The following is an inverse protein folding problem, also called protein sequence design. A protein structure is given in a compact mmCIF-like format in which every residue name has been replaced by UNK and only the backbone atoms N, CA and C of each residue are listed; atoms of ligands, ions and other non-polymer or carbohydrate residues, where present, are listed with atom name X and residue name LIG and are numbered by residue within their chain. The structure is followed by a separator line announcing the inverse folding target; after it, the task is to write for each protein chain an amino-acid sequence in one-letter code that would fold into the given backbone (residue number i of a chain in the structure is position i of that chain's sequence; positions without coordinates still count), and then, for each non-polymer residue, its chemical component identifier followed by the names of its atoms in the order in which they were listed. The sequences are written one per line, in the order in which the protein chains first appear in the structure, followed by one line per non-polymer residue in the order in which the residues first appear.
data_IF_991748127953
#
_entry.id   IF_991748127953
#
_cell.length_a   1.000
_cell.length_b   1.000
_cell.length_c   1.000
_cell.angle_alpha   90.00
_cell.angle_beta   90.00
_cell.angle_gamma   90.00
#
_symmetry.space_group_name_H-M   'P 1'
#
loop_
_entity.id
_entity.type
_entity.pdbx_description
1 polymer ?
#
# COMPACT_ATOMS: atom_id res chain seq x y z
N UNK A 1 52.18 41.21 24.93
CA UNK A 1 52.80 40.85 24.18
C UNK A 1 52.55 39.42 23.76
N UNK A 2 51.15 38.80 23.85
CA UNK A 2 50.99 37.30 22.74
C UNK A 2 49.71 36.86 22.46
N UNK A 3 49.13 38.10 21.77
CA UNK A 3 47.62 37.64 21.13
C UNK A 3 47.60 35.88 20.28
N UNK A 4 46.96 35.34 20.86
CA UNK A 4 46.84 34.07 20.24
C UNK A 4 45.34 34.44 19.47
N UNK A 5 45.47 34.19 17.90
CA UNK A 5 44.29 34.31 16.77
C UNK A 5 43.39 33.41 17.14
N UNK A 6 42.09 33.89 17.61
CA UNK A 6 40.97 33.12 17.39
C UNK A 6 40.55 32.19 16.43
N UNK A 7 40.64 31.00 16.74
CA UNK A 7 40.65 29.73 15.82
C UNK A 7 39.11 29.70 14.79
N UNK A 8 38.82 30.31 14.00
CA UNK A 8 37.52 30.18 13.05
C UNK A 8 37.07 28.86 13.13
N UNK A 9 35.73 28.73 13.97
CA UNK A 9 35.11 27.42 13.89
C UNK A 9 34.93 27.59 12.52
N UNK A 10 34.80 26.63 11.87
CA UNK A 10 34.11 25.95 10.53
C UNK A 10 32.90 26.31 10.62
N UNK A 11 31.92 27.27 9.86
CA UNK A 11 30.69 27.32 9.44
C UNK A 11 30.04 26.02 9.00
N UNK A 12 28.86 25.51 10.52
CA UNK A 12 27.80 24.49 10.06
C UNK A 12 27.09 25.18 8.80
N UNK A 13 27.45 25.36 7.70
CA UNK A 13 26.30 25.68 6.65
C UNK A 13 26.60 24.73 5.53
N UNK A 14 26.07 23.73 5.49
CA UNK A 14 24.95 22.83 4.35
C UNK A 14 24.40 21.53 4.76
N UNK A 15 23.45 22.00 5.86
CA UNK A 15 22.59 20.54 6.01
C UNK A 15 21.16 20.84 6.04
N UNK A 16 20.84 22.00 5.60
CA UNK A 16 19.14 22.22 5.07
C UNK A 16 18.78 21.98 3.40
N UNK A 17 19.91 22.28 2.43
CA UNK A 17 19.40 22.27 1.30
C UNK A 17 19.30 21.08 0.57
N UNK A 18 19.84 19.47 1.87
CA UNK A 18 19.50 18.18 0.79
C UNK A 18 17.79 17.48 1.20
N UNK A 19 17.14 18.66 2.13
CA UNK A 19 15.61 17.80 2.08
C UNK A 19 14.98 18.22 1.24
N UNK A 20 14.75 18.48 0.30
CA UNK A 20 14.11 19.31 -0.78
C UNK A 20 13.46 17.97 -2.03
N UNK A 21 14.70 17.55 -2.43
CA UNK A 21 14.94 16.97 -3.57
C UNK A 21 13.85 15.26 -3.61
N UNK A 22 13.74 14.52 -4.79
CA UNK A 22 13.09 13.76 -4.90
C UNK A 22 14.65 12.65 -4.72
N UNK A 23 14.27 11.34 -3.92
CA UNK A 23 15.41 10.39 -4.35
C UNK A 23 15.40 9.75 -5.41
N UNK A 24 15.98 10.40 -6.25
CA UNK A 24 16.34 9.81 -7.84
C UNK A 24 17.34 9.17 -7.71
N UNK A 25 18.29 8.72 -6.74
CA UNK A 25 19.05 7.80 -6.18
C UNK A 25 18.73 6.56 -5.78
N UNK A 26 17.82 6.73 -4.77
CA UNK A 26 17.12 5.43 -4.13
C UNK A 26 15.69 4.63 -5.51
N UNK A 27 15.57 5.33 -5.92
CA UNK A 27 14.47 5.03 -7.50
C UNK A 27 15.15 4.14 -7.87
N UNK A 28 16.43 5.02 -8.39
CA UNK A 28 17.65 4.26 -9.38
C UNK A 28 18.07 2.60 -9.21
N UNK A 29 18.20 3.06 -7.58
CA UNK A 29 18.86 1.31 -6.87
C UNK A 29 17.44 0.55 -6.97
N UNK A 30 16.25 1.16 -6.33
CA UNK A 30 15.00 0.13 -6.40
C UNK A 30 15.00 -0.53 -7.55
N UNK A 31 15.15 0.54 -9.13
CA UNK A 31 14.76 -0.10 -10.19
C UNK A 31 15.52 -1.07 -10.89
N UNK A 32 16.79 -1.15 -10.68
CA UNK A 32 17.93 -2.04 -10.77
C UNK A 32 17.82 -3.50 -9.81
N UNK A 33 17.54 -3.10 -9.12
CA UNK A 33 16.85 -4.30 -7.80
C UNK A 33 15.52 -4.97 -8.14
N UNK A 34 15.05 -4.25 -8.73
CA UNK A 34 13.53 -4.85 -9.36
C UNK A 34 13.71 -5.71 -10.50
N UNK A 35 14.61 -5.82 -11.12
CA UNK A 35 15.16 -6.39 -12.43
C UNK A 35 14.83 -8.20 -12.16
N UNK A 36 15.08 -8.42 -11.35
CA UNK A 36 14.98 -10.40 -10.97
C UNK A 36 13.44 -10.11 -10.78
N UNK A 37 12.79 -9.76 -9.85
CA UNK A 37 11.69 -9.76 -9.49
C UNK A 37 10.99 -9.50 -10.91
N UNK A 38 10.74 -8.30 -11.86
CA UNK A 38 10.07 -8.24 -13.04
C UNK A 38 10.64 -9.58 -14.17
N UNK A 39 11.36 -9.82 -14.06
CA UNK A 39 11.83 -10.93 -15.35
C UNK A 39 10.85 -12.16 -14.86
N UNK A 40 11.00 -12.66 -12.92
CA UNK A 40 10.08 -13.44 -12.65
C UNK A 40 8.31 -13.23 -13.27
N UNK A 41 8.16 -12.09 -12.76
CA UNK A 41 6.96 -11.80 -13.76
C UNK A 41 6.25 -11.75 -14.98
N UNK A 42 7.39 -11.44 -15.96
CA UNK A 42 7.38 -11.78 -17.48
C UNK A 42 7.73 -13.26 -17.49
N UNK A 43 8.29 -14.10 -16.75
CA UNK A 43 8.17 -15.64 -17.47
C UNK A 43 6.51 -16.00 -16.60
N UNK A 44 6.10 -15.49 -15.91
CA UNK A 44 4.80 -15.80 -15.13
C UNK A 44 3.57 -15.49 -16.18
N UNK A 45 4.02 -14.46 -16.42
CA UNK A 45 3.25 -13.29 -17.63
C UNK A 45 3.28 -14.11 -18.86
N UNK A 46 3.97 -14.88 -19.60
CA UNK A 46 4.05 -16.04 -20.55
C UNK A 46 3.51 -16.81 -20.33
N UNK A 47 4.10 -17.49 -19.42
CA UNK A 47 2.95 -18.62 -18.94
C UNK A 47 1.61 -18.98 -18.78
N UNK A 48 1.61 -17.67 -18.35
CA UNK A 48 -0.48 -17.55 -18.64
C UNK A 48 -0.35 -17.24 -19.84
N UNK A 49 0.02 -16.73 -20.62
CA UNK A 49 -0.20 -15.98 -21.79
C UNK A 49 -0.83 -17.28 -22.53
N UNK A 50 0.58 -18.15 -22.44
CA UNK A 50 0.80 -19.48 -23.15
C UNK A 50 -0.58 -20.63 -22.69
N UNK A 51 -0.90 -20.31 -21.37
CA UNK A 51 -2.05 -21.21 -21.17
C UNK A 51 -3.69 -20.62 -21.43
N UNK A 52 -3.72 -19.31 -21.49
CA UNK A 52 -4.88 -18.59 -21.88
C UNK A 52 -5.08 -18.88 -23.34
N UNK A 53 -3.87 -18.60 -24.28
CA UNK A 53 -3.64 -18.59 -25.50
C UNK A 53 -4.37 -20.62 -25.90
N UNK A 54 -3.39 -21.88 -25.00
CA UNK A 54 -3.77 -23.14 -25.42
C UNK A 54 -4.91 -23.34 -25.24
N UNK A 55 -6.16 -22.84 -24.10
CA UNK A 55 -7.22 -23.01 -23.87
C UNK A 55 -8.33 -22.18 -24.68
N UNK A 56 -8.02 -21.06 -25.40
CA UNK A 56 -8.84 -21.15 -26.26
C UNK A 56 -8.68 -21.75 -27.74
N UNK A 57 -7.31 -22.00 -28.30
CA UNK A 57 -7.41 -22.98 -29.21
C UNK A 57 -7.46 -24.32 -29.12
N UNK A 58 -7.91 -24.99 -27.61
CA UNK A 58 -8.43 -25.91 -27.55
C UNK A 58 -10.68 -25.64 -27.36
N UNK A 59 -10.65 -24.75 -27.20
CA UNK A 59 -12.13 -24.46 -27.21
C UNK A 59 -12.87 -24.18 -25.49
N UNK A 60 -11.53 -24.81 -24.63
CA UNK A 60 -12.49 -25.00 -23.54
C UNK A 60 -11.90 -23.64 -22.30
N UNK A 61 -11.53 -22.47 -22.94
CA UNK A 61 -11.13 -21.05 -22.62
C UNK A 61 -13.30 -20.59 -22.23
N UNK A 62 -13.32 -20.13 -20.91
CA UNK A 62 -14.47 -19.71 -20.26
C UNK A 62 -14.77 -17.93 -21.18
N UNK A 63 -13.48 -17.41 -21.34
CA UNK A 63 -13.71 -16.36 -22.37
C UNK A 63 -14.50 -16.74 -24.30
N UNK A 64 -14.21 -17.37 -24.46
CA UNK A 64 -15.21 -17.69 -26.16
C UNK A 64 -16.51 -18.20 -25.79
N UNK A 65 -17.01 -18.50 -24.24
CA UNK A 65 -18.32 -18.70 -24.54
C UNK A 65 -18.92 -17.32 -24.07
N UNK A 66 -18.59 -16.28 -23.78
CA UNK A 66 -18.62 -14.64 -23.06
C UNK A 66 -18.26 -14.18 -24.42
N UNK A 67 -17.44 -14.57 -24.94
CA UNK A 67 -16.87 -13.40 -26.24
C UNK A 67 -16.81 -14.41 -27.30
N UNK A 68 -17.78 -14.92 -28.28
CA UNK A 68 -17.22 -15.57 -28.99
C UNK A 68 -16.10 -15.38 -30.40
N UNK A 69 -16.29 -13.98 -30.73
CA UNK A 69 -15.86 -13.28 -31.64
C UNK A 69 -14.14 -13.19 -31.23
N UNK A 70 -13.75 -13.41 -29.63
CA UNK A 70 -12.81 -13.99 -29.70
C UNK A 70 -11.71 -15.12 -29.48
N UNK A 71 -12.18 -15.82 -30.32
CA UNK A 71 -12.57 -17.51 -30.61
C UNK A 71 -11.05 -18.10 -31.67
N UNK A 72 -10.62 -16.72 -32.48
CA UNK A 72 -9.38 -16.95 -32.99
C UNK A 72 -8.15 -15.99 -32.24
N UNK A 73 -7.76 -16.98 -31.56
CA UNK A 73 -6.48 -17.00 -30.72
C UNK A 73 -5.23 -15.98 -31.39
N UNK A 74 -4.81 -16.64 -32.62
CA UNK A 74 -3.61 -15.67 -33.64
C UNK A 74 -4.09 -14.50 -33.36
N UNK A 75 -5.41 -13.71 -34.07
CA UNK A 75 -5.78 -12.12 -34.55
C UNK A 75 -6.13 -11.76 -33.14
N UNK A 76 -5.87 -12.75 -31.88
CA UNK A 76 -6.32 -11.77 -30.32
C UNK A 76 -5.46 -11.78 -29.82
N UNK A 77 -4.12 -12.12 -30.02
CA UNK A 77 -3.17 -12.53 -29.17
C UNK A 77 -2.91 -11.17 -28.27
N UNK A 78 -3.28 -10.01 -28.55
CA UNK A 78 -2.80 -8.98 -27.97
C UNK A 78 -3.77 -8.64 -26.74
N UNK A 79 -5.17 -9.18 -26.80
CA UNK A 79 -5.85 -9.43 -26.16
C UNK A 79 -5.83 -10.38 -24.70
N UNK A 80 -5.00 -11.69 -25.01
CA UNK A 80 -4.76 -12.64 -23.84
C UNK A 80 -4.05 -12.23 -23.51
N UNK A 81 -2.63 -11.50 -24.19
CA UNK A 81 -1.74 -10.71 -23.86
C UNK A 81 -2.34 -9.81 -22.50
N UNK A 82 -2.96 -8.98 -22.74
CA UNK A 82 -3.33 -7.78 -21.92
C UNK A 82 -4.19 -8.83 -20.60
N UNK A 83 -4.60 -9.73 -20.37
CA UNK A 83 -5.51 -10.56 -19.67
C UNK A 83 -3.99 -11.20 -18.76
N UNK A 84 -2.94 -11.63 -19.47
CA UNK A 84 -2.05 -12.44 -18.82
C UNK A 84 -1.15 -11.61 -17.92
N UNK A 85 -0.97 -9.84 -18.31
CA UNK A 85 -0.59 -9.00 -17.38
C UNK A 85 -1.12 -8.44 -16.41
N UNK A 86 -3.14 -8.42 -16.67
CA UNK A 86 -3.74 -8.28 -15.80
C UNK A 86 -3.69 -9.67 -14.74
N UNK A 87 -3.09 -10.71 -14.20
CA UNK A 87 -3.09 -11.57 -13.51
C UNK A 87 -1.92 -11.86 -13.30
N UNK A 88 -0.55 -11.53 -13.63
CA UNK A 88 0.50 -11.53 -13.01
C UNK A 88 0.33 -9.90 -12.14
N UNK A 89 -0.38 -8.78 -12.79
CA UNK A 89 -0.33 -7.81 -12.05
C UNK A 89 -1.17 -7.56 -10.28
N UNK A 90 -2.16 -8.47 -10.50
CA UNK A 90 -2.98 -9.09 -9.28
C UNK A 90 -2.40 -9.92 -8.59
N UNK A 91 -1.02 -11.18 -8.55
CA UNK A 91 -0.71 -11.86 -8.01
C UNK A 91 0.32 -11.15 -7.35
N UNK A 92 1.14 -9.86 -8.24
CA UNK A 92 2.11 -9.25 -7.51
C UNK A 92 1.50 -8.42 -6.79
N UNK A 93 0.65 -7.65 -6.75
CA UNK A 93 -0.36 -6.75 -5.90
C UNK A 93 -0.85 -7.12 -4.61
N UNK A 94 -1.34 -9.06 -4.14
CA UNK A 94 -1.51 -9.51 -3.44
C UNK A 94 -0.34 -10.13 -3.11
N UNK A 95 0.87 -10.33 -3.18
CA UNK A 95 2.20 -10.58 -2.77
C UNK A 95 3.04 -9.40 -1.97
N UNK A 96 2.83 -8.19 -2.63
CA UNK A 96 3.26 -6.76 -2.24
C UNK A 96 2.62 -6.50 -1.31
N UNK A 97 0.99 -6.60 -1.14
CA UNK A 97 0.67 -6.14 -0.10
C UNK A 97 1.16 -7.31 1.27
N UNK A 98 1.17 -8.31 1.18
CA UNK A 98 1.58 -9.23 2.03
C UNK A 98 2.43 -8.70 2.81
N UNK A 99 3.75 -8.56 1.98
CA UNK A 99 4.84 -7.97 2.04
C UNK A 99 4.79 -6.60 3.25
N UNK A 100 3.85 -5.54 2.64
CA UNK A 100 3.64 -4.74 3.62
C UNK A 100 3.01 -4.84 4.81
N UNK A 101 2.03 -5.60 4.69
CA UNK A 101 1.05 -6.26 6.44
C UNK A 101 2.41 -7.22 6.95
N UNK A 102 3.22 -7.62 6.86
CA UNK A 102 4.32 -8.44 7.65
C UNK A 102 5.09 -7.09 7.86
N UNK A 103 5.47 -6.10 7.14
CA UNK A 103 6.53 -5.27 7.72
C UNK A 103 5.77 -4.16 8.69
N UNK A 104 5.04 -4.11 8.83
CA UNK A 104 4.23 -3.02 9.65
C UNK A 104 3.17 -3.95 10.73
N UNK A 105 3.04 -5.44 11.01
CA UNK A 105 2.82 -6.24 12.34
C UNK A 105 3.72 -6.28 13.30
N UNK A 106 3.32 -6.90 14.37
CA UNK A 106 3.93 -7.57 15.37
C UNK A 106 5.06 -8.02 14.50
N UNK A 107 6.13 -8.21 14.93
CA UNK A 107 7.79 -9.05 14.24
C UNK A 107 7.37 -10.61 14.66
N UNK A 108 7.80 -10.99 13.43
CA UNK A 108 7.45 -12.67 13.28
C UNK A 108 8.72 -12.73 14.26
N UNK A 109 9.08 -13.76 15.16
CA UNK A 109 10.42 -14.17 16.08
C UNK A 109 10.88 -14.97 15.64
N UNK A 110 10.70 -15.26 14.36
CA UNK A 110 11.48 -15.96 13.16
C UNK A 110 12.37 -15.05 12.22
N UNK A 111 14.18 -15.44 12.49
CA UNK A 111 14.88 -14.60 12.35
C UNK A 111 15.82 -14.64 10.92
N UNK A 112 14.60 -15.75 10.08
CA UNK A 112 15.04 -15.75 8.24
C UNK A 112 14.71 -14.45 7.87
N UNK A 113 13.31 -13.57 7.93
CA UNK A 113 13.20 -12.10 7.11
C UNK A 113 13.38 -11.46 7.81
N UNK A 114 14.92 -10.86 7.67
CA UNK A 114 15.18 -9.74 8.64
C UNK A 114 14.30 -7.85 7.59
N UNK A 115 14.05 -7.23 8.37
CA UNK A 115 13.02 -6.36 8.15
C UNK A 115 13.51 -5.49 7.36
N UNK A 116 14.70 -5.19 6.77
CA UNK A 116 15.78 -4.59 5.78
C UNK A 116 15.01 -5.20 4.46
N UNK A 117 15.47 -6.86 3.99
CA UNK A 117 14.95 -7.83 3.16
C UNK A 117 13.61 -7.37 3.09
N UNK A 118 13.03 -7.01 4.18
CA UNK A 118 11.26 -7.55 3.50
C UNK A 118 10.76 -6.04 3.03
N UNK A 119 11.51 -5.00 3.30
CA UNK A 119 11.28 -3.25 2.88
C UNK A 119 11.29 -3.31 1.48
N UNK A 120 12.98 -3.63 1.07
CA UNK A 120 13.43 -4.29 -0.27
C UNK A 120 12.35 -4.69 -1.09
N UNK A 121 11.71 -6.22 -0.80
CA UNK A 121 11.37 -6.87 -1.64
C UNK A 121 9.64 -5.80 -1.30
N UNK A 122 9.45 -5.61 -1.06
CA UNK A 122 7.93 -4.54 -1.25
C UNK A 122 8.10 -3.72 -1.72
N UNK A 123 9.55 -2.96 -1.75
CA UNK A 123 9.50 -2.19 -2.73
C UNK A 123 9.77 -1.88 -4.06
N UNK A 124 10.64 -3.11 -4.44
CA UNK A 124 10.70 -3.98 -5.92
C UNK A 124 9.48 -4.28 -6.51
N UNK A 125 9.06 -5.35 -5.44
CA UNK A 125 7.68 -5.90 -5.89
C UNK A 125 6.63 -5.31 -6.46
N UNK A 126 6.51 -3.88 -5.31
CA UNK A 126 5.63 -2.72 -5.65
C UNK A 126 5.49 -2.23 -7.35
N UNK A 127 7.02 -1.65 -7.96
CA UNK A 127 7.31 -0.86 -8.53
C UNK A 127 7.19 -1.87 -9.80
N UNK A 128 7.74 -3.24 -10.03
CA UNK A 128 7.22 -4.22 -10.61
C UNK A 128 5.37 -4.06 -10.71
N UNK A 129 4.47 -4.64 -9.81
CA UNK A 129 3.30 -4.36 -9.67
C UNK A 129 2.58 -3.30 -10.80
N UNK A 130 3.17 -1.46 -10.43
CA UNK A 130 2.84 -1.08 -11.08
C UNK A 130 3.39 -0.48 -12.78
N UNK A 131 4.37 -1.94 -13.07
CA UNK A 131 4.76 -1.60 -14.35
C UNK A 131 4.00 -2.61 -14.81
N UNK A 132 3.46 -3.63 -14.55
CA UNK A 132 2.23 -4.77 -14.74
C UNK A 132 0.80 -3.92 -15.14
N UNK A 133 0.83 -3.34 -14.23
CA UNK A 133 -0.60 -3.00 -14.18
C UNK A 133 -0.43 -1.71 -16.16
N UNK A 134 0.74 -0.94 -16.00
CA UNK A 134 1.15 -0.20 -16.79
C UNK A 134 0.92 -0.94 -18.38
N UNK A 135 1.48 -2.15 -18.42
CA UNK A 135 1.74 -3.17 -19.60
C UNK A 135 0.51 -3.63 -19.46
N UNK A 136 -0.34 -3.80 -19.14
CA UNK A 136 -1.85 -4.80 -18.78
C UNK A 136 -2.70 -3.49 -19.70
N UNK A 137 -3.00 -2.41 -19.24
CA UNK A 137 -3.67 -1.36 -19.75
C UNK A 137 -2.95 -1.03 -21.37
N UNK A 138 -1.87 -1.34 -21.32
CA UNK A 138 -1.17 -0.69 -22.79
C UNK A 138 -1.85 -1.79 -23.98
N UNK A 139 -1.45 -3.01 -23.11
CA UNK A 139 -1.80 -4.17 -24.75
C UNK A 139 -3.33 -3.75 -24.81
N UNK A 140 -4.10 -3.59 -24.21
CA UNK A 140 -6.10 -3.31 -24.12
C UNK A 140 -5.77 -2.21 -24.94
N UNK A 141 -5.05 -0.58 -24.82
CA UNK A 141 -4.83 0.14 -25.58
C UNK A 141 -4.28 -0.36 -27.26
N UNK A 142 -3.41 -0.69 -27.62
CA UNK A 142 -2.95 -1.43 -28.61
C UNK A 142 -3.83 -2.67 -29.66
N UNK A 143 -4.67 -3.33 -28.89
CA UNK A 143 -5.55 -4.00 -29.66
C UNK A 143 -6.74 -3.09 -29.49
N UNK A 144 -7.32 -2.28 -28.95
CA UNK A 144 -8.19 -1.58 -29.22
C UNK A 144 -7.72 -0.10 -30.62
N UNK A 145 -6.94 -0.17 -31.03
CA UNK A 145 -5.64 0.47 -32.30
C UNK A 145 -6.03 -0.38 -33.13
N UNK A 146 -5.46 -1.74 -33.25
CA UNK A 146 -5.85 -2.72 -34.06
C UNK A 146 -7.49 -3.19 -34.32
N UNK A 147 -8.38 -2.82 -33.60
CA UNK A 147 -9.81 -3.26 -34.00
C UNK A 147 -9.97 -1.83 -34.73
N UNK A 148 -9.70 -0.49 -34.54
CA UNK A 148 -10.14 0.64 -34.67
C UNK A 148 -9.79 0.82 -36.19
N UNK A 149 -8.32 0.54 -36.21
CA UNK A 149 -7.81 0.47 -37.79
C UNK A 149 -8.26 -0.06 -38.80
N UNK A 150 -9.62 -1.17 -38.40
CA UNK A 150 -10.17 -1.52 -39.69
C UNK A 150 -11.74 -0.70 -40.46
N UNK A 151 -11.79 0.10 -38.98
CA UNK A 151 -12.83 1.02 -39.20
C UNK A 151 -12.70 2.66 -39.84
N UNK A 152 -11.75 3.19 -38.98
CA UNK A 152 -11.46 4.46 -39.16
C UNK A 152 -9.68 4.40 -39.07
N UNK A 153 -9.15 5.80 -39.69
CA UNK A 153 -8.17 6.51 -39.62
C UNK A 153 -7.02 6.29 -38.95
N UNK A 154 -5.91 5.65 -38.80
CA UNK A 154 -4.84 5.70 -37.53
C UNK A 154 -5.36 6.62 -36.85
N UNK A 155 -5.10 7.98 -37.19
CA UNK A 155 -4.97 9.01 -35.91
C UNK A 155 -6.25 9.11 -35.13
N UNK A 156 -7.70 9.07 -35.85
CA UNK A 156 -8.48 8.53 -35.11
C UNK A 156 -9.08 7.51 -34.30
N UNK A 157 -8.33 6.34 -34.95
CA UNK A 157 -8.27 4.83 -34.06
C UNK A 157 -7.38 4.85 -33.03
N UNK A 158 -6.26 6.08 -32.75
CA UNK A 158 -5.19 6.01 -31.79
C UNK A 158 -5.99 6.65 -30.54
N UNK A 159 -6.32 7.86 -31.10
CA UNK A 159 -7.22 8.46 -30.05
C UNK A 159 -8.28 8.25 -29.15
N UNK A 160 -9.37 7.67 -30.06
CA UNK A 160 -10.35 6.30 -29.44
C UNK A 160 -9.74 5.61 -28.76
N UNK A 161 -8.57 4.79 -28.93
CA UNK A 161 -8.59 3.67 -28.39
C UNK A 161 -8.04 4.42 -27.02
N UNK A 162 -7.25 5.78 -27.14
CA UNK A 162 -6.77 6.65 -25.76
C UNK A 162 -7.70 6.77 -24.76
N UNK A 163 -8.83 7.02 -25.35
CA UNK A 163 -9.88 7.68 -24.28
C UNK A 163 -10.38 6.46 -23.94
N UNK A 164 -10.45 5.23 -24.37
CA UNK A 164 -10.84 3.65 -24.10
C UNK A 164 -10.75 3.29 -23.23
N UNK A 165 -8.98 3.58 -22.91
CA UNK A 165 -7.92 2.49 -22.18
C UNK A 165 -7.43 3.62 -21.00
N UNK A 166 -7.13 4.83 -21.15
CA UNK A 166 -6.79 5.61 -20.12
C UNK A 166 -7.79 6.73 -19.76
N UNK A 167 -8.40 7.05 -20.12
CA UNK A 167 -9.53 8.60 -19.94
C UNK A 167 -10.66 7.62 -18.61
N UNK A 168 -10.69 8.18 -17.54
CA UNK A 168 -11.89 7.40 -16.55
C UNK A 168 -12.69 7.85 -17.17
N UNK A 169 -13.57 6.72 -17.06
CA UNK A 169 -14.84 6.61 -17.71
C UNK A 169 -15.20 7.22 -19.63
N UNK A 170 -14.16 6.98 -19.72
CA UNK A 170 -14.35 7.08 -21.88
C UNK A 170 -14.91 5.76 -22.04
N UNK A 171 -14.28 4.74 -21.68
CA UNK A 171 -15.06 3.32 -22.03
C UNK A 171 -16.58 3.32 -21.74
N UNK A 172 -17.31 2.90 -23.21
CA UNK A 172 -19.06 3.59 -23.45
C UNK A 172 -19.12 1.78 -23.31
N UNK A 173 -19.19 1.00 -23.39
CA UNK A 173 -19.84 -0.61 -23.56
C UNK A 173 -19.99 -1.49 -22.71
N UNK A 174 -20.60 -2.07 -22.42
CA UNK A 174 -21.20 -3.06 -21.38
C UNK A 174 -20.95 -2.83 -19.60
N UNK A 175 -20.12 -3.80 -18.91
CA UNK A 175 -19.63 -3.84 -17.89
C UNK A 175 -18.42 -3.27 -17.73
N UNK A 176 -17.55 -2.92 -18.96
CA UNK A 176 -16.30 -2.32 -18.65
C UNK A 176 -16.65 -0.85 -18.40
N UNK A 177 -17.52 -0.10 -18.99
CA UNK A 177 -17.51 1.06 -18.05
C UNK A 177 -17.57 1.93 -16.62
N UNK A 178 -17.98 0.34 -15.85
CA UNK A 178 -17.40 0.28 -14.71
C UNK A 178 -16.15 0.09 -14.19
N UNK A 179 -15.71 -1.01 -14.88
CA UNK A 179 -14.97 -1.80 -14.67
C UNK A 179 -13.61 -1.54 -14.85
N UNK A 180 -13.12 -0.90 -16.14
CA UNK A 180 -11.85 0.11 -16.94
C UNK A 180 -12.08 0.79 -16.27
N UNK A 181 -13.11 1.66 -15.20
CA UNK A 181 -13.35 3.15 -14.52
C UNK A 181 -12.32 2.98 -13.41
N UNK A 182 -12.84 1.35 -12.62
CA UNK A 182 -12.36 1.15 -11.60
C UNK A 182 -10.77 1.05 -11.64
N UNK A 183 -10.34 0.13 -12.49
CA UNK A 183 -8.83 -0.33 -13.16
C UNK A 183 -8.04 0.89 -13.40
N UNK A 184 -8.56 2.07 -14.04
CA UNK A 184 -7.61 3.50 -14.28
C UNK A 184 -7.78 3.78 -12.90
N UNK A 185 -8.74 3.87 -12.03
CA UNK A 185 -8.64 4.41 -10.97
C UNK A 185 -7.99 4.11 -10.13
N UNK A 186 -7.47 2.39 -9.93
CA UNK A 186 -6.44 2.07 -9.37
C UNK A 186 -5.16 2.20 -9.90
N UNK A 187 -5.13 2.06 -10.98
CA UNK A 187 -3.75 2.59 -11.75
C UNK A 187 -3.20 3.62 -11.46
N UNK A 188 -4.39 4.97 -11.27
CA UNK A 188 -3.74 6.27 -11.37
C UNK A 188 -3.32 6.43 -9.85
N UNK A 189 -3.81 5.98 -8.73
CA UNK A 189 -3.41 5.58 -7.25
C UNK A 189 -2.05 4.64 -7.09
N UNK A 190 -2.26 4.09 -8.08
CA UNK A 190 -0.82 3.31 -7.25
C UNK A 190 0.32 3.98 -7.64
N UNK A 191 0.30 4.56 -8.90
CA UNK A 191 1.76 5.35 -9.60
C UNK A 191 2.46 6.35 -8.62
N UNK A 192 1.38 7.24 -7.90
CA UNK A 192 1.51 8.40 -6.97
C UNK A 192 1.84 7.75 -5.14
N UNK A 193 0.89 7.17 -5.18
CA UNK A 193 1.16 6.31 -3.83
C UNK A 193 2.05 5.59 -3.88
N UNK A 194 2.75 4.78 -4.69
CA UNK A 194 4.08 4.00 -4.77
C UNK A 194 5.25 4.98 -4.84
N UNK A 195 5.32 5.79 -6.09
CA UNK A 195 6.05 6.86 -6.10
C UNK A 195 6.69 7.80 -4.42
N UNK A 196 5.89 7.58 -3.63
CA UNK A 196 5.64 8.74 -2.33
C UNK A 196 6.43 8.23 -1.05
N UNK A 197 7.14 7.09 -1.84
CA UNK A 197 8.53 6.69 -0.59
C UNK A 197 9.69 7.72 -1.33
N UNK A 198 10.00 8.22 -2.33
CA UNK A 198 10.99 8.49 -3.22
C UNK A 198 10.62 10.22 -2.65
N UNK A 199 9.64 10.54 -1.95
CA UNK A 199 9.28 12.06 -1.74
C UNK A 199 9.72 12.24 -0.16
N UNK A 200 9.76 10.58 0.65
CA UNK A 200 9.64 11.05 2.03
C UNK A 200 10.54 11.61 2.54
N UNK A 201 11.36 12.26 2.11
CA UNK A 201 12.72 13.19 2.86
C UNK A 201 12.01 14.55 2.85
N UNK A 202 11.60 14.79 2.26
CA UNK A 202 10.46 15.80 1.76
C UNK A 202 9.05 16.50 2.41
N UNK A 203 8.67 15.21 2.53
CA UNK A 203 7.01 15.13 2.96
C UNK A 203 7.33 14.63 4.44
N UNK A 204 8.38 14.13 4.64
CA UNK A 204 8.74 13.66 6.45
C UNK A 204 7.53 12.24 6.64
N UNK A 205 8.49 11.36 7.25
CA UNK A 205 8.22 10.04 7.84
C UNK A 205 6.66 9.66 7.86
N UNK A 206 5.95 10.58 8.59
CA UNK A 206 4.74 10.83 9.31
C UNK A 206 3.75 10.89 8.17
N UNK A 207 4.03 11.47 7.63
CA UNK A 207 3.16 12.23 6.28
C UNK A 207 2.84 11.04 5.17
N UNK A 208 4.56 10.44 4.53
CA UNK A 208 4.48 9.58 3.67
C UNK A 208 3.53 8.15 4.39
N UNK A 209 3.91 7.66 5.60
CA UNK A 209 3.60 6.51 6.64
C UNK A 209 1.54 6.48 6.71
N UNK A 210 1.33 7.90 6.36
CA UNK A 210 -0.39 7.89 6.82
C UNK A 210 -1.09 7.86 5.13
N UNK A 211 -0.05 8.37 4.35
CA UNK A 211 -0.56 8.46 2.61
C UNK A 211 -0.57 7.61 1.64
N UNK A 212 0.20 6.54 2.72
CA UNK A 212 0.81 5.05 2.13
C UNK A 212 -0.44 4.29 2.61
N UNK A 213 -0.57 4.05 3.74
CA UNK A 213 -2.01 3.35 4.11
C UNK A 213 -3.61 3.39 3.65
N UNK A 214 -3.14 4.42 2.67
CA UNK A 214 -4.55 4.16 1.32
C UNK A 214 -4.09 3.11 0.11
N UNK A 215 -2.94 2.71 0.35
CA UNK A 215 -2.93 1.78 -1.07
C UNK A 215 -3.90 0.78 -0.94
N UNK A 216 -3.93 0.33 0.19
CA UNK A 216 -5.04 -1.02 0.58
C UNK A 216 -6.02 -0.62 -0.87
N UNK A 217 -6.43 0.53 -0.75
CA UNK A 217 -7.85 0.97 -1.49
C UNK A 217 -7.87 0.52 -3.05
N UNK A 218 -6.27 0.81 -3.46
CA UNK A 218 -5.78 0.46 -4.79
C UNK A 218 -6.17 -0.92 -4.91
N UNK A 219 -5.49 -1.92 -3.82
CA UNK A 219 -5.37 -3.84 -3.50
C UNK A 219 -7.27 -3.84 -4.25
N UNK A 220 -7.91 -3.09 -3.20
CA UNK A 220 -9.57 -3.33 -3.14
C UNK A 220 -9.90 -3.16 -4.86
N UNK A 221 -9.87 -1.80 -5.28
CA UNK A 221 -9.85 -1.57 -6.63
C UNK A 221 -9.68 -2.56 -7.76
N UNK A 222 -8.33 -2.91 -7.57
CA UNK A 222 -7.57 -4.34 -8.18
C UNK A 222 -8.35 -5.39 -8.39
N UNK A 223 -8.94 -5.94 -7.00
CA UNK A 223 -9.74 -7.22 -7.42
C UNK A 223 -10.95 -6.99 -7.62
N UNK A 224 -11.44 -5.24 -7.49
CA UNK A 224 -12.97 -5.58 -7.81
C UNK A 224 -12.38 -5.08 -9.23
N UNK A 225 -11.76 -4.35 -10.10
CA UNK A 225 -11.84 -4.16 -11.45
C UNK A 225 -11.97 -6.23 -12.29
N UNK A 226 -11.10 -6.77 -11.17
CA UNK A 226 -10.80 -8.30 -11.72
C UNK A 226 -12.47 -8.98 -11.55
N UNK A 227 -13.03 -9.22 -10.71
CA UNK A 227 -14.25 -9.41 -10.28
C UNK A 227 -15.24 -9.08 -11.38
N UNK A 228 -14.88 -7.53 -11.90
CA UNK A 228 -15.98 -7.29 -12.31
C UNK A 228 -15.90 -7.42 -13.69
N UNK A 229 -14.61 -7.75 -14.35
CA UNK A 229 -14.04 -7.50 -15.92
C UNK A 229 -13.28 -8.98 -16.37
N UNK A 230 -13.35 -9.69 -15.42
CA UNK A 230 -12.34 -11.04 -16.14
C UNK A 230 -13.53 -11.96 -16.49
N UNK A 231 -13.28 -12.07 -17.10
CA UNK A 231 -13.72 -13.23 -18.41
C UNK A 231 -13.87 -14.63 -17.54
N UNK A 232 -12.59 -14.78 -16.74
CA UNK A 232 -12.77 -16.29 -16.14
C UNK A 232 -13.23 -15.84 -14.46
N UNK A 233 -13.71 -14.96 -14.22
CA UNK A 233 -14.67 -14.60 -13.06
C UNK A 233 -15.91 -14.37 -13.31
N UNK A 234 -16.08 -14.43 -14.54
CA UNK A 234 -17.63 -13.44 -14.94
C UNK A 234 -19.22 -14.41 -14.44
N UNK A 235 -18.56 -15.47 -14.08
CA UNK A 235 -19.84 -16.74 -13.87
C UNK A 235 -19.53 -17.42 -12.47
N UNK A 236 -20.68 -17.48 -11.92
CA UNK A 236 -20.32 -18.07 -10.45
C UNK A 236 -19.47 -19.70 -10.78
N UNK A 237 -18.49 -19.86 -9.99
CA UNK A 237 -17.90 -21.00 -9.88
C UNK A 237 -16.61 -20.96 -9.14
N UNK A 238 -15.67 -22.23 -8.96
CA UNK A 238 -14.67 -22.38 -8.33
C UNK A 238 -12.97 -21.49 -8.39
N UNK A 239 -13.01 -20.86 -9.64
CA UNK A 239 -12.25 -20.32 -9.79
C UNK A 239 -12.51 -18.52 -9.37
N UNK A 240 -13.47 -17.81 -8.98
CA UNK A 240 -14.11 -16.96 -8.32
C UNK A 240 -14.21 -16.80 -7.02
N UNK A 241 -14.70 -18.54 -6.82
CA UNK A 241 -14.69 -18.22 -5.43
C UNK A 241 -13.36 -18.93 -4.67
N UNK A 242 -12.50 -19.18 -5.42
CA UNK A 242 -10.77 -19.22 -5.23
C UNK A 242 -10.57 -17.55 -4.91
N UNK A 243 -10.67 -16.63 -5.80
CA UNK A 243 -10.33 -15.73 -5.20
C UNK A 243 -10.95 -14.85 -4.04
N UNK A 244 -11.89 -15.45 -3.75
CA UNK A 244 -12.49 -14.83 -2.52
C UNK A 244 -12.22 -15.50 -1.30
N UNK A 245 -11.59 -16.69 -1.15
CA UNK A 245 -10.58 -17.65 -0.40
C UNK A 245 -9.36 -16.78 -0.12
N UNK A 246 -8.97 -16.02 -1.04
CA UNK A 246 -7.48 -15.48 -1.27
C UNK A 246 -7.25 -14.13 -0.78
N UNK A 247 -8.64 -13.44 -0.19
CA UNK A 247 -8.74 -12.49 0.56
C UNK A 247 -8.45 -13.03 1.62
N UNK A 248 -9.15 -14.09 2.34
CA UNK A 248 -9.12 -14.56 3.47
C UNK A 248 -8.01 -14.17 4.44
N UNK A 249 -6.72 -14.77 3.99
CA UNK A 249 -5.11 -14.27 4.54
C UNK A 249 -4.83 -12.79 5.33
N UNK A 250 -5.07 -12.12 3.94
CA UNK A 250 -5.01 -10.80 3.54
C UNK A 250 -5.55 -9.80 4.72
N UNK A 251 -7.21 -10.27 5.07
CA UNK A 251 -7.90 -9.88 6.08
C UNK A 251 -7.68 -10.19 7.17
N UNK A 252 -6.98 -11.06 7.55
CA UNK A 252 -6.58 -11.82 8.85
C UNK A 252 -5.22 -10.83 8.89
N UNK A 253 -4.46 -10.86 8.11
CA UNK A 253 -3.12 -9.87 8.64
C UNK A 253 -3.37 -8.81 8.80
N UNK A 254 -4.57 -8.34 8.32
CA UNK A 254 -4.67 -7.10 8.19
C UNK A 254 -5.61 -6.22 9.64
N UNK A 255 -6.48 -7.68 10.06
CA UNK A 255 -6.54 -7.74 11.50
C UNK A 255 -6.01 -8.19 12.62
N UNK A 256 -5.12 -8.97 12.63
CA UNK A 256 -3.85 -9.37 13.53
C UNK A 256 -2.97 -7.86 13.40
N UNK A 257 -2.84 -6.94 12.45
CA UNK A 257 -1.79 -5.47 12.24
C UNK A 257 -2.82 -4.59 13.14
N UNK A 258 -4.32 -4.44 13.33
CA UNK A 258 -4.95 -4.06 14.22
C UNK A 258 -5.21 -4.09 15.66
N UNK A 259 -4.93 -5.59 15.94
CA UNK A 259 -5.06 -6.27 16.87
C UNK A 259 -3.74 -5.61 18.05
N UNK A 260 -2.63 -5.89 16.98
CA UNK A 260 -1.00 -5.64 18.08
C UNK A 260 -0.61 -4.79 17.12
N UNK A 261 -0.58 -3.41 17.36
CA UNK A 261 0.40 -2.44 16.78
C UNK A 261 1.94 -2.94 17.35
N UNK A 262 2.82 -2.46 15.98
CA UNK A 262 3.86 -2.43 16.31
C UNK A 262 4.58 -1.43 16.77
N UNK A 263 3.93 -0.20 17.05
CA UNK A 263 4.79 1.16 17.60
C UNK A 263 3.95 1.62 19.26
N UNK A 264 4.51 1.84 19.75
CA UNK A 264 4.30 2.50 21.35
C UNK A 264 3.22 3.06 21.24
N UNK A 265 3.17 4.15 20.31
CA UNK A 265 2.52 5.24 19.85
C UNK A 265 1.13 5.24 19.29
N UNK A 266 1.49 3.52 18.83
CA UNK A 266 -0.03 2.52 18.30
C UNK A 266 -1.21 1.98 19.35
N UNK A 267 -0.16 1.78 20.50
CA UNK A 267 -0.64 0.70 21.44
C UNK A 267 -1.61 1.79 22.49
N UNK A 268 -2.66 0.69 22.70
CA UNK A 268 -3.84 1.71 23.52
C UNK A 268 -3.16 1.64 24.96
N UNK A 269 -2.40 2.74 25.35
CA UNK A 269 -1.93 3.41 26.84
C UNK A 269 -3.10 4.38 26.73
N UNK A 270 -4.07 4.19 27.38
CA UNK A 270 -4.43 6.05 28.16
C UNK A 270 -3.67 6.73 28.32
N UNK A 271 -3.50 7.97 27.46
CA UNK A 271 -2.88 9.55 28.31
C UNK A 271 -3.15 10.06 27.23
N UNK A 272 -4.46 10.69 28.20
CA UNK A 272 -5.74 12.19 27.36
C UNK A 272 -5.08 12.78 26.45
N UNK A 273 -3.93 12.56 25.43
CA UNK A 273 -4.23 13.86 24.13
C UNK A 273 -3.92 13.12 23.10
N UNK A 274 -4.34 11.57 22.75
CA UNK A 274 -4.28 11.70 21.22
C UNK A 274 -6.07 10.73 20.79
N UNK A 275 -6.75 12.33 20.49
CA UNK A 275 -8.03 11.70 19.83
C UNK A 275 -7.92 10.88 18.24
N UNK A 276 -7.24 10.08 17.85
CA UNK A 276 -7.60 9.18 17.03
C UNK A 276 -8.70 8.35 18.21
N UNK A 277 -10.31 8.99 17.85
CA UNK A 277 -11.74 8.25 18.81
C UNK A 277 -10.92 6.80 18.87
N UNK A 278 -10.87 6.33 19.91
CA UNK A 278 -11.00 5.12 20.46
C UNK A 278 -12.20 3.99 19.12
N UNK A 279 -13.55 4.85 19.13
CA UNK A 279 -13.99 4.32 18.22
C UNK A 279 -13.96 3.90 17.03
N UNK A 280 -13.17 5.05 16.22
CA UNK A 280 -12.49 4.88 15.08
C UNK A 280 -11.33 3.87 14.90
N UNK A 281 -11.15 2.96 15.84
CA UNK A 281 -10.34 2.29 15.78
C UNK A 281 -10.39 0.88 15.93
N UNK A 282 -11.96 0.71 16.72
CA UNK A 282 -12.69 -0.26 17.65
C UNK A 282 -13.40 -0.89 16.04
N UNK A 283 -14.14 0.28 15.46
CA UNK A 283 -14.89 0.68 14.24
C UNK A 283 -13.78 -0.74 12.66
N UNK A 284 -12.59 0.23 12.67
CA UNK A 284 -11.37 -0.37 12.29
C UNK A 284 -11.85 -2.48 12.38
N UNK A 285 -11.45 -2.37 13.45
CA UNK A 285 -11.36 -4.36 13.69
C UNK A 285 -12.50 -4.64 13.19
N UNK A 286 -13.95 -4.09 13.74
CA UNK A 286 -15.37 -4.52 13.69
C UNK A 286 -15.52 -4.79 12.38
N UNK A 287 -15.11 -3.98 11.53
CA UNK A 287 -15.32 -3.68 10.03
C UNK A 287 -14.64 -5.03 10.07
N UNK A 288 -12.85 -4.59 9.70
CA UNK A 288 -11.95 -5.80 8.98
C UNK A 288 -12.90 -7.53 9.60
N UNK A 289 -13.05 -7.41 10.91
CA UNK A 289 -13.67 -8.85 11.43
C UNK A 289 -14.76 -9.17 10.62
N UNK A 290 -15.94 -8.57 10.48
CA UNK A 290 -16.84 -8.25 10.09
C UNK A 290 -16.75 -8.56 8.05
N UNK A 291 -15.59 -8.36 7.41
CA UNK A 291 -15.64 -8.30 6.21
C UNK A 291 -14.87 -9.96 6.34
N UNK A 292 -13.86 -10.48 7.34
CA UNK A 292 -14.02 -11.99 7.30
C UNK A 292 -14.77 -12.49 7.25
N UNK A 293 -15.85 -12.71 7.95
CA UNK A 293 -17.39 -13.14 8.19
C UNK A 293 -17.69 -13.81 6.79
N UNK A 294 -17.99 -12.04 6.39
CA UNK A 294 -18.11 -12.28 5.03
C UNK A 294 -17.77 -12.97 3.49
N UNK A 295 -16.63 -12.55 3.62
CA UNK A 295 -15.50 -13.58 3.18
C UNK A 295 -15.94 -14.83 3.39
N UNK A 296 -16.02 -15.44 4.51
CA UNK A 296 -16.02 -17.43 5.01
C UNK A 296 -17.75 -16.95 4.48
N UNK A 297 -18.56 -16.65 4.57
CA UNK A 297 -20.00 -16.78 4.27
C UNK A 297 -19.79 -17.15 2.68
N UNK A 298 -20.17 -15.85 2.27
CA UNK A 298 -19.39 -16.17 0.45
C UNK A 298 -18.77 -16.96 -0.01
N UNK A 299 -17.50 -17.87 0.78
CA UNK A 299 -16.92 -19.09 0.34
C UNK A 299 -17.91 -20.25 0.81
N UNK A 300 -18.65 -20.14 2.27
CA UNK A 300 -19.03 -21.46 2.13
C UNK A 300 -20.58 -21.71 1.56
N UNK A 301 -21.18 -19.95 1.19
CA UNK A 301 -22.92 -20.48 0.52
C UNK A 301 -22.74 -20.63 -1.08
N UNK A 302 -21.36 -20.34 -1.01
CA UNK A 302 -20.73 -20.43 -2.91
C UNK A 302 -21.38 -19.14 -3.19
N UNK A 303 -22.00 -18.40 -3.32
CA UNK A 303 -23.08 -17.08 -3.37
C UNK A 303 -21.49 -16.04 -3.68
N UNK A 304 -20.97 -16.14 -4.80
CA UNK A 304 -19.67 -15.12 -4.82
C UNK A 304 -19.95 -13.88 -6.09
N UNK A 305 -21.55 -13.82 -6.19
CA UNK A 305 -21.55 -12.94 -6.59
C UNK A 305 -21.20 -12.55 -8.57
N UNK A 306 -20.83 -13.57 -8.53
CA UNK A 306 -20.84 -14.40 -10.74
C UNK A 306 -22.18 -13.91 -10.97
N UNK A 307 -22.22 -14.17 -12.56
CA UNK A 307 -23.62 -14.36 -13.14
C UNK A 307 -23.81 -15.83 -13.09
N UNK A 308 -25.13 -15.83 -13.42
CA UNK A 308 -25.51 -17.53 -13.62
C UNK A 308 -25.28 -17.49 -15.26
N UNK A 309 -24.98 -18.47 -16.00
CA UNK A 309 -25.05 -18.82 -17.89
C UNK A 309 -26.18 -18.39 -18.28
N UNK A 310 -28.06 -18.74 -17.65
CA UNK A 310 -28.81 -18.18 -18.12
C UNK A 310 -30.04 -17.30 -17.34
N UNK A 311 -29.13 -16.53 -16.72
CA UNK A 311 -29.75 -15.31 -16.07
C UNK A 311 -29.96 -13.90 -16.57
N UNK A 312 -30.70 -13.63 -16.15
CA UNK A 312 -30.68 -11.63 -16.28
C UNK A 312 -29.58 -11.15 -15.84
N UNK A 313 -28.63 -10.59 -16.85
CA UNK A 313 -27.61 -9.72 -15.55
C UNK A 313 -27.80 -8.68 -15.35
N UNK A 314 -27.50 -8.09 -13.38
CA UNK A 314 -28.14 -7.03 -13.22
C UNK A 314 -27.34 -6.41 -14.00
N UNK A 315 -28.32 -4.78 -13.63
CA UNK A 315 -27.46 -3.30 -14.27
C UNK A 315 -25.80 -3.15 -13.92
N UNK A 316 -25.35 -2.67 -14.89
CA UNK A 316 -23.99 -2.79 -13.99
C UNK A 316 -24.15 -0.86 -12.41
N UNK A 317 -23.62 -2.29 -11.75
CA UNK A 317 -23.56 -1.12 -10.20
C UNK A 317 -21.90 -1.08 -9.72
N UNK A 318 -21.65 -0.23 -9.00
CA UNK A 318 -22.49 0.84 -9.10
C UNK A 318 -22.38 1.86 -10.41
N UNK A 319 -23.26 2.99 -10.10
CA UNK A 319 -22.97 3.63 -11.27
C UNK A 319 -22.08 4.75 -10.78
N UNK A 320 -21.50 5.48 -12.08
CA UNK A 320 -20.28 6.03 -12.33
C UNK A 320 -20.33 7.33 -11.21
N UNK A 321 -21.49 8.25 -11.07
CA UNK A 321 -21.48 9.11 -9.75
C UNK A 321 -21.28 8.92 -8.48
N UNK A 322 -21.47 7.25 -8.04
CA UNK A 322 -21.31 6.60 -6.76
C UNK A 322 -19.29 6.34 -6.58
N UNK A 323 -19.14 6.45 -7.94
CA UNK A 323 -18.03 6.01 -7.56
C UNK A 323 -17.06 7.52 -7.41
N UNK A 324 -17.29 8.56 -8.18
CA UNK A 324 -16.79 9.93 -8.22
C UNK A 324 -17.26 10.36 -7.04
N UNK A 325 -18.26 10.56 -6.14
CA UNK A 325 -18.43 10.54 -5.10
C UNK A 325 -17.77 10.45 -4.05
N UNK A 326 -17.51 8.73 -4.02
CA UNK A 326 -16.20 7.49 -3.11
C UNK A 326 -14.76 8.33 -3.52
N UNK A 327 -14.64 8.73 -4.71
CA UNK A 327 -12.96 9.02 -5.21
C UNK A 327 -13.36 10.66 -4.35
N UNK A 328 -14.19 11.22 -4.36
CA UNK A 328 -14.11 12.81 -3.76
C UNK A 328 -13.96 12.08 -2.08
N UNK A 329 -14.36 11.71 -1.51
CA UNK A 329 -14.65 11.27 -0.01
C UNK A 329 -13.91 10.65 0.31
N UNK A 330 -13.20 9.75 -0.19
CA UNK A 330 -11.34 9.08 0.01
C UNK A 330 -10.47 9.97 -0.20
N UNK A 331 -10.15 11.08 -1.30
CA UNK A 331 -9.43 12.39 -1.62
C UNK A 331 -9.60 13.21 -0.40
N UNK A 332 -10.94 13.70 0.04
CA UNK A 332 -11.17 14.15 1.24
C UNK A 332 -10.39 13.79 2.76
N UNK A 333 -10.74 12.52 2.82
CA UNK A 333 -9.89 11.90 3.78
C UNK A 333 -8.72 12.07 3.67
N UNK A 334 -7.86 11.53 2.73
CA UNK A 334 -6.50 11.35 2.72
C UNK A 334 -5.98 13.30 2.94
N UNK A 335 -6.75 14.02 2.62
CA UNK A 335 -6.28 15.17 2.38
C UNK A 335 -6.64 15.68 4.50
N UNK A 336 -7.48 15.53 4.94
CA UNK A 336 -7.76 15.73 6.50
C UNK A 336 -6.88 15.03 7.11
N UNK A 337 -5.98 13.35 6.81
CA UNK A 337 -4.89 12.87 7.16
C UNK A 337 -4.00 13.76 6.95
N UNK A 338 -3.19 14.28 5.95
CA UNK A 338 -2.15 15.16 6.03
C UNK A 338 -2.19 16.43 6.50
N UNK A 339 -4.01 17.11 6.68
CA UNK A 339 -3.37 18.39 7.37
C UNK A 339 -3.48 18.43 8.80
N UNK A 340 -4.17 17.10 9.11
CA UNK A 340 -4.19 16.81 10.89
C UNK A 340 -2.70 16.76 10.95
N UNK A 341 -1.83 15.93 10.48
CA UNK A 341 -0.50 15.75 10.68
C UNK A 341 0.16 17.32 10.62
N UNK A 342 -0.20 18.16 9.58
CA UNK A 342 0.64 19.26 9.68
C UNK A 342 0.32 20.18 10.73
N UNK A 343 -0.33 20.41 11.30
CA UNK A 343 -1.08 21.29 12.24
C UNK A 343 -0.44 20.73 13.56
N UNK A 344 -0.09 19.25 13.37
CA UNK A 344 0.61 18.89 15.32
C UNK A 344 1.87 19.42 15.08
N UNK A 345 2.66 19.46 13.73
CA UNK A 345 3.96 19.74 13.81
C UNK A 345 4.28 21.05 13.76
N UNK A 346 3.02 21.92 13.78
CA UNK A 346 3.56 23.20 13.84
C UNK A 346 3.42 23.73 15.26
N UNK A 347 2.23 23.46 16.08
CA UNK A 347 2.13 23.21 18.01
C UNK A 347 3.24 22.06 18.48
N UNK A 348 3.79 21.57 18.16
CA UNK A 348 5.10 21.16 18.97
C UNK A 348 6.48 22.11 18.80
N UNK A 349 6.17 22.64 17.75
CA UNK A 349 7.50 23.88 17.69
C UNK A 349 7.28 25.15 18.18
N UNK A 350 5.80 25.47 18.47
CA UNK A 350 5.49 26.77 19.22
C UNK A 350 6.22 26.77 21.02
N UNK A 351 5.46 25.66 21.14
CA UNK A 351 6.23 25.76 22.88
C UNK A 351 7.24 25.64 23.50
N UNK A 352 8.41 25.52 22.73
CA UNK A 352 9.89 25.57 23.28
C UNK A 352 10.40 26.72 23.19
N UNK A 353 10.04 28.04 23.05
CA UNK A 353 10.59 29.04 22.32
C UNK A 353 10.42 29.92 23.45
N UNK A 354 9.79 29.67 24.90
CA UNK A 354 9.23 30.97 25.67
C UNK A 354 9.95 30.89 27.01
N UNK A 355 10.94 30.05 27.49
CA UNK A 355 10.97 29.56 28.78
C UNK A 355 12.74 30.44 29.03
N UNK A 356 12.93 31.19 28.71
CA UNK A 356 14.25 31.38 28.81
C UNK A 356 14.66 33.37 28.81
N UNK A 357 13.93 33.89 29.73
CA UNK A 357 14.47 35.11 29.65
C UNK A 357 13.26 36.15 30.44
N UNK A 358 13.68 35.93 31.53
CA UNK A 358 13.69 37.35 33.00
C UNK A 358 13.55 36.83 34.48
N UNK A 359 14.66 36.78 34.43
CA UNK A 359 15.00 36.77 35.90
C UNK A 359 16.73 36.79 36.03
N UNK A 360 17.18 38.28 36.33
CA UNK A 360 17.93 38.39 36.56
C UNK A 360 18.14 39.87 38.27
N UNK A 361 18.15 39.72 39.38
CA UNK A 361 18.66 40.63 39.90
C UNK A 361 17.90 40.57 41.01
N UNK A 362 18.40 40.04 42.23
CA UNK A 362 18.25 40.63 43.83
C UNK A 362 18.71 39.91 44.92
N UNK A 363 20.16 40.02 45.12
CA UNK A 363 20.80 40.78 46.06
C UNK A 363 20.75 40.02 47.51
N UNK A 364 22.74 40.18 47.67
CA UNK A 364 23.46 39.34 48.88
C UNK A 364 22.73 38.72 50.00
N UNK A 365 23.60 37.87 50.77
CA UNK A 365 23.42 37.76 52.01
C UNK A 365 24.41 36.65 52.31
N UNK A 366 25.30 36.86 52.96
CA UNK A 366 26.62 36.40 53.62
C UNK A 366 26.32 35.08 54.81
N UNK A 367 27.00 34.14 54.85
CA UNK A 367 27.00 33.02 55.96
C UNK A 367 27.71 31.68 56.55
N UNK A 368 28.78 31.45 56.19
CA UNK A 368 29.50 30.91 56.94
C UNK A 368 29.53 29.26 56.82
N UNK A 369 30.13 28.41 56.83
CA UNK A 369 30.54 27.15 57.18
C UNK A 369 31.57 27.48 58.60
N UNK A 370 32.06 26.60 59.56
CA UNK A 370 32.22 24.81 59.58
C UNK A 370 31.29 24.19 60.50
N UNK A 371 31.56 22.83 60.15
CA UNK A 371 31.47 21.91 61.46
C UNK A 371 31.87 20.65 61.02
N UNK A 372 32.47 19.67 61.98
CA UNK A 372 33.14 18.73 61.64
C UNK A 372 33.08 17.62 62.78
N UNK A 373 33.00 16.39 62.56
CA UNK A 373 33.69 15.38 62.87
C UNK A 373 32.68 14.59 64.35
N UNK A 374 33.08 13.44 64.82
CA UNK A 374 32.82 12.04 63.98
C UNK A 374 31.98 11.00 65.36
N UNK A 375 32.43 9.60 64.96
CA UNK A 375 32.29 8.19 65.76
C UNK A 375 30.87 7.48 65.21
N UNK A 376 31.17 6.13 65.68
CA UNK A 376 32.01 5.24 65.63
C UNK A 376 31.56 3.86 65.64
N UNK A 377 32.33 2.49 65.19
CA UNK A 377 31.80 1.44 65.96
C UNK A 377 30.56 0.95 65.80
N UNK A 378 30.32 -0.18 65.11
CA UNK A 378 29.90 -1.61 65.62
C UNK A 378 30.11 -2.27 64.05
N UNK A 379 31.30 -3.35 64.33
CA UNK A 379 31.19 -4.75 63.60
C UNK A 379 30.60 -5.91 64.80
N UNK A 380 30.89 -7.29 64.53
CA UNK A 380 30.10 -7.86 63.02
C UNK A 380 28.92 -9.59 63.74
N UNK A 381 28.60 -10.14 62.99
CA UNK A 381 28.34 -11.30 63.07
C UNK A 381 27.31 -11.88 61.63
N UNK A 382 28.24 -12.61 61.05
CA UNK A 382 28.37 -14.33 61.44
C UNK A 382 27.13 -14.85 60.32
N UNK A 383 27.49 -16.57 59.54
CA UNK A 383 26.95 -17.38 59.11
C UNK A 383 25.99 -17.27 58.15
N UNK A 384 25.38 -17.89 57.56
CA UNK A 384 26.11 -19.02 56.69
C UNK A 384 24.94 -20.28 55.84
N UNK A 385 25.16 -20.74 54.92
CA UNK A 385 24.59 -22.08 54.23
C UNK A 385 24.54 -21.74 52.58
N UNK A 386 25.45 -22.22 51.52
CA UNK A 386 24.78 -23.57 50.52
C UNK A 386 24.19 -23.68 51.07
N UNK A 387 23.19 -24.00 49.58
CA UNK A 387 22.80 -25.35 48.85
C UNK A 387 22.58 -24.93 47.47
N UNK A 388 23.15 -25.71 46.88
CA UNK A 388 23.49 -26.25 45.57
C UNK A 388 21.92 -26.80 45.58
N UNK A 389 21.38 -27.05 44.48
CA UNK A 389 20.68 -28.15 43.49
C UNK A 389 20.59 -27.62 41.96
N UNK A 390 21.10 -28.71 40.89
CA UNK A 390 20.15 -28.49 39.86
C UNK A 390 19.52 -29.70 39.28
N UNK A 391 18.46 -29.16 38.25
CA UNK A 391 17.70 -30.11 37.64
C UNK A 391 17.53 -29.12 36.56
#
# INVERSE_FOLDING_TARGET
MADVPESALPAVRKGRERRDRFDWAGLRADLRGAVPDASLALVLTLLIFWLLYARVENGSSATIKIMPMLADAPKFWMYWMCQAFGWTAMLWAYVTVVFGLMRSGPRPSWGWLPPARLEKWHRTTSLTTVGLMFMHAFFFFTDQIRDNTSRWSFGRSTWTAFVDSFVPGGYSSGTGRVAIFVGLLALYLAVPLGLAFYLRNRTGSRIWLAVHRFVIVVYVMSIWHTLLYSSQAWYDGSFRTMLWVLQIPLAGLLLWRLMAPARPGERLRSRRDHAVPFGARLFARLAVAATIVGLVLVVVTGVDGGRTPDGASPPPWPEKWVIWVGLLVFTLAVVAAVLRLRSRAHRSGAGTGTAGGTGAGAAAGDGAAPGATPDADTAPDATAGATADPR
#
